data_IF_505506805916
#
_entry.id   IF_505506805916
#
_cell.length_a   1.000
_cell.length_b   1.000
_cell.length_c   1.000
_cell.angle_alpha   90.00
_cell.angle_beta   90.00
_cell.angle_gamma   90.00
#
_symmetry.space_group_name_H-M   'P 1'
#
loop_
_entity.id
_entity.type
_entity.pdbx_description
1 polymer ?
#
# COMPACT_ATOMS: atom_id res chain seq x y z
N UNK A 1 -4.23 -16.96 -8.06
CA UNK A 1 -2.56 -16.59 -7.35
C UNK A 1 -2.68 -16.76 -6.26
N UNK A 2 -1.52 -16.80 -5.32
CA UNK A 2 -1.88 -17.20 -3.72
C UNK A 2 -0.82 -15.85 -3.77
N UNK A 3 -1.57 -14.71 -3.16
CA UNK A 3 -0.97 -13.59 -3.00
C UNK A 3 -0.52 -13.42 -1.07
N UNK A 4 0.83 -12.93 -0.95
CA UNK A 4 1.16 -12.83 0.27
C UNK A 4 0.24 -11.22 1.03
N UNK A 5 0.32 -10.41 0.23
CA UNK A 5 -0.57 -9.17 0.55
C UNK A 5 -1.37 -9.04 -0.79
N UNK A 6 -2.64 -9.16 -0.76
CA UNK A 6 -3.73 -8.38 -1.53
C UNK A 6 -3.56 -6.89 -2.05
N UNK A 7 -4.14 -6.31 -3.30
CA UNK A 7 -4.33 -5.27 -4.00
C UNK A 7 -4.97 -4.33 -2.37
N UNK A 8 -4.14 -3.47 -2.60
CA UNK A 8 -4.46 -2.22 -1.75
C UNK A 8 -3.82 -0.58 -1.77
N UNK A 9 -4.25 0.18 -1.15
CA UNK A 9 -3.84 1.40 -1.09
C UNK A 9 -3.10 1.66 0.47
N UNK A 10 -2.39 2.74 0.35
CA UNK A 10 -2.05 2.77 2.13
C UNK A 10 -2.71 3.65 2.10
N UNK A 11 -3.61 4.28 3.68
CA UNK A 11 -4.46 4.75 3.61
C UNK A 11 -3.65 6.84 4.37
N UNK A 12 -2.45 6.32 4.87
CA UNK A 12 -1.35 7.56 4.98
C UNK A 12 -0.71 8.30 4.44
N UNK A 13 -0.05 8.93 4.58
CA UNK A 13 0.76 10.09 3.50
C UNK A 13 1.56 9.00 2.37
N UNK A 14 2.53 8.56 3.08
CA UNK A 14 4.13 8.10 2.41
C UNK A 14 4.31 6.98 3.44
N UNK A 15 4.81 5.96 2.40
CA UNK A 15 5.70 4.91 3.51
C UNK A 15 6.33 4.61 2.32
N UNK A 16 7.90 4.06 3.33
CA UNK A 16 9.07 3.89 3.28
C UNK A 16 9.24 2.73 3.42
N UNK A 17 9.86 2.06 2.76
CA UNK A 17 9.82 0.20 2.25
C UNK A 17 11.52 -0.09 1.98
N UNK A 18 11.95 -1.10 2.81
CA UNK A 18 12.73 -1.60 2.40
C UNK A 18 13.04 -2.99 1.18
N UNK A 19 13.79 -3.16 0.95
CA UNK A 19 14.12 -4.28 -0.16
C UNK A 19 13.10 -5.93 0.79
N UNK A 20 12.29 -6.36 -0.27
CA UNK A 20 11.93 -7.87 0.51
C UNK A 20 13.47 -8.48 0.59
N UNK A 21 13.67 -9.26 1.97
CA UNK A 21 14.64 -10.32 2.72
C UNK A 21 13.57 -11.91 2.51
N UNK A 22 14.72 -12.72 1.77
CA UNK A 22 14.12 -14.10 2.13
C UNK A 22 14.71 -14.84 2.79
N UNK A 23 14.18 -15.30 3.68
CA UNK A 23 14.71 -16.23 4.46
C UNK A 23 14.03 -17.71 4.47
N UNK A 24 15.35 -18.68 4.93
CA UNK A 24 14.56 -20.28 5.05
C UNK A 24 15.48 -20.46 6.40
N UNK A 25 14.82 -21.36 7.51
CA UNK A 25 15.46 -21.63 8.69
C UNK A 25 16.29 -20.69 8.93
N UNK A 26 15.95 -19.46 9.43
CA UNK A 26 15.97 -18.00 9.84
C UNK A 26 17.83 -17.53 8.56
N UNK A 27 18.06 -18.11 7.68
CA UNK A 27 18.95 -17.72 7.05
C UNK A 27 18.58 -17.13 5.75
N UNK A 28 19.00 -15.61 5.32
CA UNK A 28 19.02 -14.96 3.81
C UNK A 28 19.50 -15.85 3.27
N UNK A 29 18.54 -16.24 2.14
CA UNK A 29 18.76 -16.63 0.99
C UNK A 29 18.43 -15.86 0.00
N UNK A 30 18.38 -16.12 -1.70
CA UNK A 30 18.23 -15.63 -2.68
C UNK A 30 16.30 -16.14 -2.87
N UNK A 31 15.39 -15.67 -3.80
CA UNK A 31 14.45 -16.02 -3.90
C UNK A 31 14.04 -16.55 -5.18
N UNK A 32 14.19 -17.99 -4.85
CA UNK A 32 13.72 -18.82 -5.96
C UNK A 32 13.44 -18.53 -6.92
N UNK A 33 12.14 -17.54 -6.98
CA UNK A 33 10.91 -16.99 -7.83
C UNK A 33 10.97 -15.98 -8.44
N UNK A 34 11.24 -15.87 -9.64
CA UNK A 34 11.78 -13.98 -10.19
C UNK A 34 10.29 -13.49 -9.93
N UNK A 35 8.87 -13.98 -9.81
CA UNK A 35 7.99 -13.70 -10.21
C UNK A 35 7.35 -13.34 -8.95
N UNK A 36 8.07 -13.43 -7.69
CA UNK A 36 7.59 -13.40 -6.11
C UNK A 36 8.00 -11.87 -6.06
N UNK A 37 7.35 -11.13 -5.22
CA UNK A 37 7.58 -9.73 -4.35
C UNK A 37 6.51 -8.84 -4.75
N UNK A 38 6.71 -7.35 -4.71
CA UNK A 38 5.85 -6.33 -4.69
C UNK A 38 5.86 -6.27 -6.30
N UNK A 39 4.48 -5.73 -6.31
CA UNK A 39 4.06 -5.44 -7.78
C UNK A 39 2.72 -3.95 -7.52
N UNK A 40 2.99 -3.11 -8.40
CA UNK A 40 2.18 -1.58 -8.54
C UNK A 40 1.26 -1.85 -9.66
N UNK A 41 0.24 -1.00 -9.61
CA UNK A 41 -0.58 -0.98 -10.59
C UNK A 41 -0.29 0.81 -11.46
N UNK A 42 -0.24 0.51 -12.56
CA UNK A 42 0.27 2.07 -13.26
C UNK A 42 -0.86 2.41 -13.36
N UNK A 43 -1.11 3.67 -13.76
CA UNK A 43 -2.31 4.92 -14.04
C UNK A 43 -2.76 4.48 -15.44
N UNK A 44 -2.18 3.22 -16.40
CA UNK A 44 -2.89 2.66 -16.95
C UNK A 44 -3.32 1.50 -16.89
N UNK A 45 -3.10 1.09 -15.65
CA UNK A 45 -3.56 -0.26 -15.02
C UNK A 45 -2.89 -1.98 -15.53
N UNK A 46 -1.91 -0.84 -15.86
CA UNK A 46 -0.44 -1.69 -16.33
C UNK A 46 0.10 -2.43 -14.77
N UNK A 47 -0.10 -4.10 -14.60
CA UNK A 47 0.58 -4.60 -13.22
C UNK A 47 2.23 -4.29 -12.97
N UNK A 48 3.37 -3.49 -12.69
CA UNK A 48 4.63 -3.85 -13.47
C UNK A 48 5.03 -4.41 -11.54
N UNK A 49 6.06 -5.46 -11.92
CA UNK A 49 7.14 -5.28 -10.69
C UNK A 49 7.83 -4.59 -10.11
N UNK A 50 8.01 -3.86 -9.04
CA UNK A 50 8.95 -3.21 -8.24
C UNK A 50 9.94 -3.72 -8.12
N UNK A 51 11.11 -3.48 -8.53
CA UNK A 51 12.93 -3.41 -8.17
C UNK A 51 13.58 -2.50 -7.54
N UNK A 52 14.12 -2.35 -6.52
CA UNK A 52 15.16 -1.55 -6.11
C UNK A 52 16.11 -2.63 -5.05
N UNK A 53 17.28 -1.51 -4.91
CA UNK A 53 18.42 -2.50 -4.32
C UNK A 53 18.56 -2.46 -3.16
N UNK A 54 19.33 -3.57 -2.46
CA UNK A 54 19.36 -3.97 -0.58
C UNK A 54 19.77 -2.70 -0.07
N UNK A 55 20.38 -1.78 -0.34
CA UNK A 55 21.04 -0.18 0.31
C UNK A 55 19.82 0.76 -0.13
N UNK A 56 18.43 0.58 -0.96
CA UNK A 56 17.77 1.79 -1.47
C UNK A 56 16.19 1.55 -0.56
N UNK A 57 16.30 2.65 -0.32
CA UNK A 57 14.04 2.92 0.15
C UNK A 57 13.29 3.45 -0.99
N UNK A 58 12.74 2.38 -0.83
CA UNK A 58 11.67 2.76 -2.09
C UNK A 58 10.33 3.52 -1.05
N UNK A 59 10.01 4.87 -2.15
CA UNK A 59 8.89 5.61 -1.20
C UNK A 59 7.80 5.50 -2.20
N UNK A 60 6.27 5.05 -1.58
CA UNK A 60 4.83 5.41 -2.40
C UNK A 60 3.95 5.95 -2.09
N UNK A 61 3.04 6.80 -2.50
CA UNK A 61 2.21 7.81 -2.34
C UNK A 61 1.12 7.12 -1.54
N UNK A 62 0.57 7.20 -0.42
CA UNK A 62 -0.30 7.01 0.19
C UNK A 62 -1.94 7.94 0.07
N UNK A 63 -2.78 7.62 -0.13
CA UNK A 63 -4.45 7.94 0.03
C UNK A 63 -4.33 9.73 0.49
N UNK A 64 -3.84 9.54 1.65
CA UNK A 64 -3.71 11.35 2.51
C UNK A 64 -2.92 12.07 1.39
N UNK A 65 -2.06 11.91 1.19
CA UNK A 65 -1.29 12.70 -0.15
C UNK A 65 -2.23 13.11 -0.81
N UNK A 66 -2.38 11.74 -1.29
CA UNK A 66 -3.32 12.41 -2.85
C UNK A 66 -4.60 13.36 -2.65
N UNK A 67 -5.43 13.10 -1.33
CA UNK A 67 -5.91 14.18 -0.70
C UNK A 67 -5.80 15.39 -0.58
N UNK A 68 -4.61 15.56 0.23
CA UNK A 68 -4.22 16.83 0.48
C UNK A 68 -2.92 17.95 -1.05
N UNK A 69 -2.83 16.59 -2.22
CA UNK A 69 -2.73 17.27 -3.48
C UNK A 69 -3.64 17.90 -4.13
N UNK A 70 -5.08 17.49 -3.59
CA UNK A 70 -6.23 17.16 -4.57
C UNK A 70 -6.47 16.58 -5.90
N UNK A 71 -5.76 15.47 -5.66
CA UNK A 71 -5.80 14.55 -6.63
C UNK A 71 -4.22 14.87 -7.63
N UNK A 72 -3.23 15.18 -7.29
CA UNK A 72 -2.30 15.50 -8.04
C UNK A 72 -1.20 14.65 -8.08
N UNK A 73 -1.25 14.34 -6.75
CA UNK A 73 -0.21 12.76 -6.75
C UNK A 73 -1.59 11.76 -6.52
N UNK A 74 -1.53 10.61 -6.90
CA UNK A 74 -2.05 9.19 -6.63
C UNK A 74 -1.35 8.46 -5.85
N UNK A 75 -2.46 7.76 -4.82
CA UNK A 75 -2.34 6.57 -4.10
C UNK A 75 -2.13 5.25 -5.16
N UNK A 76 -0.41 4.61 -4.87
CA UNK A 76 -0.11 3.93 -5.76
C UNK A 76 -0.83 2.45 -5.44
N UNK A 77 -2.03 1.96 -5.84
CA UNK A 77 -2.50 0.15 -5.90
C UNK A 77 -1.17 -0.57 -6.05
N UNK A 78 -1.12 -1.66 -5.02
CA UNK A 78 0.04 -2.51 -4.79
C UNK A 78 -0.32 -4.05 -4.28
N UNK A 79 0.26 -4.57 -4.60
CA UNK A 79 0.44 -5.86 -3.83
C UNK A 79 2.06 -6.65 -3.63
N UNK A 80 1.76 -8.16 -2.86
CA UNK A 80 3.13 -8.62 -3.49
C UNK A 80 2.62 -10.22 -2.99
N UNK A 81 2.95 -11.01 -4.58
CA UNK A 81 3.17 -12.25 -4.66
C UNK A 81 3.99 -12.88 -4.25
N UNK A 82 3.26 -14.24 -3.52
CA UNK A 82 4.34 -14.99 -2.99
C UNK A 82 4.82 -15.97 -4.40
N UNK A 83 6.19 -16.36 -3.48
CA UNK A 83 6.54 -17.58 -4.43
C UNK A 83 6.05 -18.77 -4.89
N UNK A 84 5.77 -19.28 -6.20
CA UNK A 84 5.53 -20.63 -7.03
C UNK A 84 6.60 -21.90 -6.65
N UNK A 85 6.59 -23.04 -6.81
CA UNK A 85 7.49 -23.78 -7.65
C UNK A 85 8.04 -24.94 -6.62
N UNK A 86 9.66 -25.21 -7.23
CA UNK A 86 10.17 -26.01 -6.17
C UNK A 86 11.00 -25.37 -5.38
N UNK A 87 11.22 -25.49 -3.57
CA UNK A 87 11.82 -24.98 -3.19
C UNK A 87 11.32 -23.67 -2.29
N UNK A 88 10.10 -23.13 -2.24
CA UNK A 88 8.97 -22.35 -2.04
C UNK A 88 8.72 -22.65 -0.20
N UNK A 89 8.75 -23.95 0.06
CA UNK A 89 8.40 -24.65 0.97
C UNK A 89 9.28 -24.00 2.28
N UNK A 90 8.66 -23.84 3.51
CA UNK A 90 9.38 -22.86 4.71
C UNK A 90 10.31 -21.31 3.84
N UNK A 91 9.93 -20.94 3.20
CA UNK A 91 10.39 -19.62 2.40
C UNK A 91 9.88 -18.67 3.12
N UNK A 92 10.11 -17.81 4.24
CA UNK A 92 10.19 -16.31 4.66
C UNK A 92 10.18 -15.13 3.95
N UNK A 93 9.49 -14.01 4.07
CA UNK A 93 9.77 -12.45 3.36
C UNK A 93 9.93 -11.57 4.57
N UNK A 94 10.60 -10.99 5.04
CA UNK A 94 10.50 -9.80 5.45
C UNK A 94 10.49 -8.45 4.39
N UNK A 95 10.05 -7.34 5.47
CA UNK A 95 10.43 -6.23 4.89
C UNK A 95 10.22 -4.99 5.82
N UNK A 96 10.54 -4.14 6.32
CA UNK A 96 10.13 -3.22 7.37
C UNK A 96 9.27 -1.75 6.77
N UNK A 97 8.29 -1.99 6.49
CA UNK A 97 7.29 -0.75 5.92
C UNK A 97 7.09 0.21 7.03
N UNK A 98 7.87 1.55 7.21
CA UNK A 98 7.29 2.69 7.73
C UNK A 98 5.95 4.07 7.35
N UNK A 99 5.32 3.41 7.86
CA UNK A 99 4.05 4.40 7.62
C UNK A 99 4.01 6.05 8.02
N UNK A 100 3.88 6.72 7.38
CA UNK A 100 4.25 8.14 7.88
C UNK A 100 2.47 8.64 7.83
N UNK A 101 1.62 9.26 8.49
CA UNK A 101 0.86 9.88 8.60
C UNK A 101 0.90 11.11 9.30
N UNK A 102 -0.41 12.20 8.75
CA UNK A 102 -0.82 13.88 9.53
C UNK A 102 -1.00 13.15 10.58
N UNK A 103 -1.10 14.26 11.77
CA UNK A 103 -1.41 14.23 13.39
C UNK A 103 -3.18 13.87 13.04
N UNK A 104 -3.57 13.30 14.13
CA UNK A 104 -5.33 13.13 14.08
C UNK A 104 -6.16 13.91 13.78
N UNK A 105 -5.61 15.11 14.05
CA UNK A 105 -6.75 16.89 14.13
C UNK A 105 -6.38 17.20 12.94
N UNK A 106 -5.45 16.68 11.75
CA UNK A 106 -5.10 17.81 10.79
C UNK A 106 -6.57 17.55 9.79
N UNK A 107 -6.37 18.90 9.09
CA UNK A 107 -8.00 18.85 8.35
C UNK A 107 -7.31 18.59 6.89
N UNK A 108 -8.59 17.38 6.44
CA UNK A 108 -8.41 16.85 5.04
C UNK A 108 -9.61 17.47 4.08
N UNK A 109 -9.18 18.36 3.31
CA UNK A 109 -10.05 18.97 2.29
C UNK A 109 -10.21 18.14 0.88
N UNK A 110 -11.41 17.40 0.91
CA UNK A 110 -11.83 16.80 -0.22
C UNK A 110 -12.16 17.32 -1.22
N UNK A 111 -11.55 17.12 -2.46
CA UNK A 111 -11.97 18.35 -3.54
C UNK A 111 -13.62 17.78 -4.04
N UNK A 112 -13.63 18.25 -5.27
CA UNK A 112 -15.30 18.21 -5.75
C UNK A 112 -15.00 16.83 -6.45
N UNK A 113 -13.73 16.32 -7.31
CA UNK A 113 -13.73 15.03 -7.91
C UNK A 113 -12.64 14.74 -7.26
N UNK A 114 -12.91 13.56 -6.34
CA UNK A 114 -11.85 12.05 -6.14
C UNK A 114 -12.44 11.06 -6.59
N UNK A 115 -11.44 10.07 -6.87
CA UNK A 115 -12.18 8.79 -7.36
C UNK A 115 -12.06 7.71 -6.44
N UNK A 116 -11.13 8.23 -4.55
CA UNK A 116 -10.80 7.05 -3.83
C UNK A 116 -12.44 7.70 -3.02
N UNK A 117 -13.02 7.02 -2.00
CA UNK A 117 -14.20 6.20 -1.42
C UNK A 117 -14.85 7.28 -1.37
N UNK A 118 -15.53 7.48 -2.10
CA UNK A 118 -16.79 8.31 -3.27
C UNK A 118 -18.07 7.88 -2.52
N UNK A 119 -18.32 6.57 -1.88
CA UNK A 119 -19.20 6.08 -0.86
C UNK A 119 -19.82 6.74 0.19
N UNK A 120 -18.06 7.03 0.63
CA UNK A 120 -18.22 6.93 2.09
C UNK A 120 -18.00 8.40 2.80
N UNK A 121 -17.19 9.26 1.79
CA UNK A 121 -17.25 11.18 1.69
C UNK A 121 -17.61 11.68 0.77
N UNK A 122 -18.72 12.76 1.28
CA UNK A 122 -19.19 13.67 0.61
C UNK A 122 -18.15 14.23 -0.41
N UNK A 123 -18.46 14.91 -1.46
CA UNK A 123 -17.71 15.95 -2.28
C UNK A 123 -17.74 17.41 -1.25
N UNK A 124 -16.74 17.84 -1.52
CA UNK A 124 -16.53 19.55 -1.26
C UNK A 124 -16.53 19.19 0.29
N UNK A 125 -16.37 18.37 1.19
CA UNK A 125 -16.05 18.07 2.36
C UNK A 125 -14.56 17.87 2.92
N UNK A 126 -14.69 18.72 4.58
CA UNK A 126 -13.73 18.25 5.13
C UNK A 126 -13.74 17.28 6.71
N UNK A 127 -12.84 16.96 6.53
CA UNK A 127 -13.01 15.64 7.70
C UNK A 127 -11.26 15.80 8.12
N UNK A 128 -11.27 15.55 9.40
CA UNK A 128 -9.93 15.81 10.33
C UNK A 128 -9.18 14.21 9.55
N UNK A 129 -8.13 13.75 9.91
CA UNK A 129 -7.52 12.46 9.18
C UNK A 129 -8.13 11.39 10.25
N UNK A 130 -8.34 11.55 11.67
CA UNK A 130 -8.84 10.98 12.64
C UNK A 130 -10.46 10.70 11.99
N UNK A 131 -11.01 11.50 12.22
CA UNK A 131 -12.75 10.88 11.30
C UNK A 131 -12.40 9.98 10.01
N UNK A 132 -11.27 10.76 8.80
CA UNK A 132 -11.27 9.90 7.91
C UNK A 132 -10.84 7.99 7.92
N UNK A 133 -9.89 8.49 9.18
CA UNK A 133 -9.38 6.63 9.64
C UNK A 133 -10.33 5.90 10.20
N UNK A 134 -11.47 6.73 10.94
CA UNK A 134 -12.25 6.01 11.70
C UNK A 134 -13.41 5.44 10.44
N UNK A 135 -13.95 6.22 9.63
CA UNK A 135 -14.56 5.89 8.48
C UNK A 135 -14.17 4.68 7.40
N UNK A 136 -12.70 4.86 7.18
CA UNK A 136 -11.99 3.81 6.57
C UNK A 136 -12.04 2.48 6.90
N UNK A 137 -11.71 2.54 8.86
CA UNK A 137 -11.65 1.54 9.70
C UNK A 137 -13.21 0.91 9.50
N UNK A 138 -14.28 1.43 9.75
CA UNK A 138 -15.39 0.79 9.93
C UNK A 138 -16.01 0.07 8.26
N UNK A 139 -15.73 0.68 7.27
CA UNK A 139 -15.78 0.14 5.93
C UNK A 139 -15.09 -0.87 5.85
N UNK A 140 -13.84 -1.07 6.34
CA UNK A 140 -12.86 -2.70 6.40
C UNK A 140 -13.48 -4.14 7.49
N UNK A 141 -14.10 -3.00 8.72
CA UNK A 141 -14.09 -4.18 9.80
C UNK A 141 -15.60 -4.50 9.97
N UNK A 142 -16.48 -3.51 10.03
CA UNK A 142 -17.78 -2.92 10.21
C UNK A 142 -18.80 -3.08 9.36
N UNK A 143 -18.76 -2.86 8.15
CA UNK A 143 -19.38 -3.18 7.04
C UNK A 143 -19.31 -4.53 7.00
N UNK A 144 -20.50 -5.02 7.58
CA UNK A 144 -20.46 -6.95 6.95
C UNK A 144 -21.39 -6.65 6.09
N UNK A 145 -20.84 -7.29 4.52
CA UNK A 145 -21.64 -7.09 3.31
C UNK A 145 -22.48 -8.69 3.77
#
# INVERSE_FOLDING_TARGET
>A
MSSWCGWHTDHGSLTGLTCGMFLKDGVQVACPDRAAGLYVKTRNDETVKVVFGEDEIAYQIGETTEILSGGYLHATPHCVRAPSGKGVSGLERSTFALFMQPDWGENLKFPEKMHIHKELIPSNSTLTFGEYTEKLLDKYYHLKT
#
